data_IF_025179960263
#
_entry.id   IF_025179960263
#
_cell.length_a   1.000
_cell.length_b   1.000
_cell.length_c   1.000
_cell.angle_alpha   90.00
_cell.angle_beta   90.00
_cell.angle_gamma   90.00
#
_symmetry.space_group_name_H-M   'P 1'
#
loop_
_entity.id
_entity.type
_entity.pdbx_description
1 polymer ?
#
# COMPACT_ATOMS: atom_id res chain seq x y z
N UNK A 1 -5.05 -11.66 1.38
CA UNK A 1 -3.61 -12.00 1.10
C UNK A 1 -3.73 -12.48 -0.44
N UNK A 2 -2.33 -12.81 -0.83
CA UNK A 2 -2.03 -12.83 -2.57
C UNK A 2 -1.01 -13.70 -2.37
N UNK A 3 -0.85 -14.71 -2.50
CA UNK A 3 0.42 -15.38 -2.69
C UNK A 3 1.07 -16.28 -1.56
N UNK A 4 0.60 -16.18 -0.48
CA UNK A 4 0.85 -16.60 1.18
C UNK A 4 1.59 -14.92 1.55
N UNK A 5 1.17 -14.05 0.57
CA UNK A 5 1.32 -12.56 1.11
C UNK A 5 0.64 -11.88 1.65
N UNK A 6 0.58 -10.87 2.67
CA UNK A 6 -0.19 -10.30 3.09
C UNK A 6 -0.74 -9.04 2.30
N UNK A 7 -1.81 -7.95 2.52
CA UNK A 7 -1.92 -7.21 2.08
C UNK A 7 -2.97 -6.31 2.88
N UNK A 8 -3.01 -4.92 3.50
CA UNK A 8 -3.43 -4.61 4.17
C UNK A 8 -3.48 -3.00 3.97
N UNK A 9 -5.06 -2.61 4.28
CA UNK A 9 -5.63 -1.03 3.88
C UNK A 9 -5.57 -0.64 2.16
N UNK A 10 -5.95 0.17 2.21
CA UNK A 10 -6.27 0.47 0.40
C UNK A 10 -4.85 0.56 -0.43
N UNK A 11 -4.50 -0.40 -0.63
CA UNK A 11 -3.44 -0.60 -1.20
C UNK A 11 -3.64 -0.58 -2.58
N UNK A 12 -3.13 -0.04 -3.24
CA UNK A 12 -3.44 0.57 -5.40
C UNK A 12 -3.05 -1.00 -5.76
N UNK A 13 -4.02 -1.49 -6.52
CA UNK A 13 -3.46 -2.86 -7.88
C UNK A 13 -2.37 -2.80 -8.26
N UNK A 14 -1.54 -1.66 -8.91
CA UNK A 14 -0.30 -1.54 -9.32
C UNK A 14 0.36 -2.40 -8.09
N UNK A 15 0.85 -2.04 -6.77
CA UNK A 15 1.25 -2.52 -6.00
C UNK A 15 1.26 -3.68 -5.61
N UNK A 16 -0.24 -4.30 -5.90
CA UNK A 16 -0.47 -5.95 -5.30
C UNK A 16 -0.07 -6.56 -6.24
N UNK A 17 0.37 -6.28 -7.44
CA UNK A 17 0.72 -6.98 -8.65
C UNK A 17 2.10 -7.08 -8.76
N UNK A 18 2.86 -5.63 -8.31
CA UNK A 18 4.11 -5.82 -8.07
C UNK A 18 4.38 -6.87 -6.85
N UNK A 19 4.03 -6.90 -5.96
CA UNK A 19 4.22 -7.92 -4.82
C UNK A 19 3.87 -9.25 -5.27
N UNK A 20 3.39 -9.25 -6.61
CA UNK A 20 3.63 -11.30 -7.41
C UNK A 20 4.88 -11.30 -7.80
N UNK A 21 5.60 -9.88 -8.20
CA UNK A 21 7.02 -10.27 -8.14
C UNK A 21 8.15 -10.21 -7.41
N UNK A 22 7.80 -9.97 -6.34
CA UNK A 22 8.76 -9.61 -5.64
C UNK A 22 8.86 -10.26 -4.52
N UNK A 23 9.61 -11.57 -3.99
CA UNK A 23 10.20 -12.66 -3.39
C UNK A 23 11.02 -12.05 -2.13
N UNK A 24 11.25 -10.90 -2.23
CA UNK A 24 11.84 -10.02 -0.92
C UNK A 24 10.87 -9.63 0.31
N UNK A 25 9.44 -9.53 -0.34
CA UNK A 25 8.39 -9.27 0.72
C UNK A 25 7.51 -10.32 1.30
N UNK A 26 7.01 -9.94 2.38
CA UNK A 26 6.28 -11.22 2.97
C UNK A 26 4.79 -10.20 2.83
N UNK A 27 4.78 -9.28 2.71
CA UNK A 27 3.60 -8.40 2.78
C UNK A 27 3.66 -6.87 2.28
N UNK A 28 2.40 -6.39 1.52
CA UNK A 28 2.68 -4.31 1.97
C UNK A 28 1.38 -4.10 2.74
N UNK A 29 1.09 -3.01 2.93
CA UNK A 29 0.43 -2.18 3.99
C UNK A 29 0.76 -0.78 3.62
N UNK A 30 -0.88 0.04 3.76
CA UNK A 30 -1.12 1.16 3.51
C UNK A 30 -1.53 1.82 4.92
N UNK A 31 -0.34 2.20 6.01
CA UNK A 31 -0.36 2.98 7.28
C UNK A 31 -1.29 3.89 6.99
N UNK A 32 -2.65 3.58 7.73
CA UNK A 32 -3.45 5.00 8.04
C UNK A 32 -4.82 5.18 6.81
N UNK A 33 -6.36 5.57 7.19
CA UNK A 33 -6.97 5.63 6.75
C UNK A 33 -6.15 7.27 6.25
N UNK A 34 -6.94 7.62 4.64
CA UNK A 34 -6.26 8.34 3.59
C UNK A 34 -7.93 8.85 3.77
N UNK A 35 -8.21 10.06 4.21
CA UNK A 35 -9.27 10.88 3.76
C UNK A 35 -9.49 10.78 2.35
N UNK A 36 -10.69 10.24 1.85
CA UNK A 36 -10.80 10.15 0.62
C UNK A 36 -11.61 8.06 -0.14
N UNK A 37 -11.75 7.79 0.69
CA UNK A 37 -11.80 6.30 0.88
C UNK A 37 -13.07 6.23 0.20
N UNK A 38 -13.30 5.22 -1.06
CA UNK A 38 -15.11 5.48 -1.63
C UNK A 38 -16.06 4.88 -1.04
N UNK A 39 -16.67 6.31 -1.36
CA UNK A 39 -17.68 6.95 -1.00
C UNK A 39 -17.68 8.21 0.42
N UNK A 40 -16.65 8.40 0.24
CA UNK A 40 -16.34 9.91 1.25
C UNK A 40 -15.39 11.11 0.24
N UNK A 41 -15.60 11.07 -0.78
CA UNK A 41 -15.42 11.72 -1.59
C UNK A 41 -15.50 13.70 -1.31
N UNK A 42 -14.65 13.85 -0.76
CA UNK A 42 -14.53 15.57 -0.32
C UNK A 42 -13.85 16.01 -1.58
N UNK A 43 -14.68 16.68 -2.48
CA UNK A 43 -13.97 16.82 -3.91
C UNK A 43 -12.47 17.44 -3.56
N UNK A 44 -11.62 16.91 -4.45
CA UNK A 44 -10.22 17.57 -4.76
C UNK A 44 -9.14 17.53 -3.63
N UNK A 45 -8.73 16.40 -2.72
CA UNK A 45 -8.22 15.93 -1.49
C UNK A 45 -7.52 15.25 -1.59
N UNK A 46 -6.48 14.73 -2.14
CA UNK A 46 -5.95 13.18 -2.14
C UNK A 46 -4.38 13.60 -0.65
N UNK A 47 -4.65 13.04 0.19
CA UNK A 47 -3.58 12.99 1.27
C UNK A 47 -2.42 11.95 0.76
N UNK A 48 -1.56 12.21 1.14
CA UNK A 48 -0.12 11.83 0.88
C UNK A 48 -0.27 10.01 1.64
N UNK A 49 0.33 9.57 0.63
CA UNK A 49 0.16 7.86 1.23
C UNK A 49 1.21 7.14 0.70
N UNK A 50 2.06 6.19 1.50
CA UNK A 50 3.30 5.32 1.26
C UNK A 50 2.49 4.15 1.41
N UNK A 51 3.14 3.32 0.56
CA UNK A 51 2.92 1.80 0.45
C UNK A 51 3.81 1.08 1.17
N UNK A 52 3.49 0.95 2.53
CA UNK A 52 4.99 -0.33 2.56
C UNK A 52 4.82 -1.84 3.21
N UNK A 53 6.32 -2.04 2.78
CA UNK A 53 6.36 -3.35 2.66
C UNK A 53 7.06 -3.83 3.33
N UNK A 54 6.93 -5.17 4.15
CA UNK A 54 7.70 -5.78 4.87
C UNK A 54 8.53 -6.91 4.36
N UNK A 55 9.95 -6.66 4.55
CA UNK A 55 10.84 -7.95 4.14
C UNK A 55 10.73 -9.13 4.95
N UNK A 56 11.47 -10.26 4.45
CA UNK A 56 11.70 -11.54 4.85
C UNK A 56 12.63 -11.22 5.83
N UNK A 57 13.27 -10.27 6.53
CA UNK A 57 14.13 -10.04 7.13
C UNK A 57 13.47 -9.32 8.75
N UNK A 58 12.19 -8.89 8.49
CA UNK A 58 11.22 -8.39 9.61
C UNK A 58 11.23 -7.12 9.65
N UNK A 59 11.96 -6.17 8.43
CA UNK A 59 12.02 -4.88 8.21
C UNK A 59 11.10 -4.06 7.44
N UNK A 60 10.48 -2.85 7.14
CA UNK A 60 10.14 -2.04 6.63
C UNK A 60 10.81 -1.55 5.44
N UNK A 61 10.24 -1.54 4.25
CA UNK A 61 10.48 -0.98 3.41
C UNK A 61 9.66 0.23 2.19
N UNK A 62 9.37 1.39 2.42
CA UNK A 62 8.85 2.36 1.14
C UNK A 62 8.92 1.73 -0.70
N UNK A 63 7.35 0.64 -0.60
CA UNK A 63 7.20 0.48 -2.18
C UNK A 63 6.87 1.19 -3.44
N UNK A 64 6.10 2.51 -2.30
CA UNK A 64 5.56 3.28 -3.56
C UNK A 64 4.78 4.68 -2.49
N UNK A 65 5.30 5.93 -3.08
CA UNK A 65 4.82 7.06 -2.46
C UNK A 65 3.73 7.85 -3.24
N UNK A 66 2.69 8.28 -2.74
CA UNK A 66 1.61 8.96 -3.56
C UNK A 66 1.46 10.43 -2.71
N UNK A 67 1.90 11.16 -3.48
CA UNK A 67 1.88 12.83 -2.62
C UNK A 67 0.48 13.41 -2.60
N UNK A 68 0.30 13.61 -1.98
CA UNK A 68 -0.92 14.13 -1.62
C UNK A 68 -1.38 15.65 -3.30
N UNK A 69 -2.50 15.26 -3.29
CA UNK A 69 -2.87 16.19 -4.40
C UNK A 69 -4.22 17.36 -4.33
#
# INVERSE_FOLDING_TARGET
MIDGKFVEGHVPAAQVIELTKRDDLVGIAVPGMPAGSPGMEVDGVQHAYQVIGLTKAGSDQVVAEYPAQ
#
